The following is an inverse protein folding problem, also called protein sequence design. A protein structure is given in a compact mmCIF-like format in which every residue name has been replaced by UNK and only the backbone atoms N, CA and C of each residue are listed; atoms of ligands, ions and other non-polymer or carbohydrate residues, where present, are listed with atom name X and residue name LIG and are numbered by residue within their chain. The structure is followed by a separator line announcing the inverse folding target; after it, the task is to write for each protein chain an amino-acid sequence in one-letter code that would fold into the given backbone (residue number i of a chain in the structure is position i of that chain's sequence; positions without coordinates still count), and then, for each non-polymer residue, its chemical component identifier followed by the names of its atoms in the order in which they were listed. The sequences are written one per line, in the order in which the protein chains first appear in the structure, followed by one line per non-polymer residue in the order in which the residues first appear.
data_IF_317845730278
#
_entry.id   IF_317845730278
#
_cell.length_a   1.000
_cell.length_b   1.000
_cell.length_c   1.000
_cell.angle_alpha   90.00
_cell.angle_beta   90.00
_cell.angle_gamma   90.00
#
_symmetry.space_group_name_H-M   'P 1'
#
loop_
_entity.id
_entity.type
_entity.pdbx_description
1 polymer ?
#
# COMPACT_ATOMS: atom_id res chain seq x y z
N UNK A 1 14.91 3.78 -51.99
CA UNK A 1 15.79 2.85 -52.58
C UNK A 1 16.91 3.13 -53.60
N UNK A 2 18.07 2.67 -52.74
CA UNK A 2 19.27 3.28 -53.03
C UNK A 2 19.39 3.28 -54.84
N UNK A 3 19.63 4.58 -55.47
CA UNK A 3 20.07 4.28 -56.85
C UNK A 3 21.15 3.55 -57.53
N UNK A 4 21.58 2.76 -56.54
CA UNK A 4 23.13 1.66 -56.98
C UNK A 4 22.45 0.72 -57.09
N UNK A 5 21.60 0.18 -56.39
CA UNK A 5 21.13 -1.25 -56.13
C UNK A 5 20.06 -1.54 -57.66
N UNK A 6 19.25 -0.12 -58.25
CA UNK A 6 18.18 -0.40 -58.94
C UNK A 6 19.68 -0.37 -60.43
N UNK A 7 20.22 0.42 -60.45
CA UNK A 7 21.70 0.20 -61.90
C UNK A 7 22.00 -1.35 -61.35
N UNK A 8 22.11 -1.88 -60.91
CA UNK A 8 23.39 -3.30 -60.74
C UNK A 8 21.87 -4.29 -60.88
N UNK A 9 20.67 -3.69 -60.67
CA UNK A 9 19.10 -5.18 -60.83
C UNK A 9 19.25 -5.03 -62.59
N UNK A 10 19.43 -3.76 -63.28
CA UNK A 10 18.98 -3.64 -64.80
C UNK A 10 19.98 -4.01 -65.44
N UNK A 11 21.53 -4.15 -65.03
CA UNK A 11 22.50 -4.77 -66.13
C UNK A 11 22.71 -6.21 -65.93
N UNK A 12 21.74 -5.97 -64.43
CA UNK A 12 21.99 -7.96 -64.48
C UNK A 12 20.66 -9.12 -65.23
N UNK A 13 19.37 -8.29 -65.50
CA UNK A 13 18.70 -8.58 -65.76
C UNK A 13 18.68 -8.35 -67.68
N UNK A 14 20.07 -7.44 -67.66
CA UNK A 14 19.97 -7.33 -69.64
C UNK A 14 20.91 -8.35 -69.91
N UNK A 15 21.51 -8.97 -68.75
CA UNK A 15 22.51 -10.22 -69.57
C UNK A 15 21.89 -11.68 -69.22
N UNK A 16 20.93 -12.34 -69.14
CA UNK A 16 19.98 -13.48 -68.83
C UNK A 16 20.50 -14.11 -67.71
N UNK A 17 21.71 -13.30 -66.54
CA UNK A 17 21.89 -13.94 -65.77
C UNK A 17 21.14 -14.22 -64.40
N UNK A 18 20.05 -14.85 -64.16
CA UNK A 18 19.00 -15.10 -63.93
C UNK A 18 19.38 -15.26 -62.56
N UNK A 19 20.23 -16.63 -62.45
CA UNK A 19 20.98 -17.29 -61.35
C UNK A 19 21.53 -16.11 -60.66
N UNK A 20 22.78 -15.25 -61.01
CA UNK A 20 22.88 -14.14 -60.60
C UNK A 20 22.28 -13.12 -59.77
N UNK A 21 20.86 -12.73 -60.09
CA UNK A 21 20.04 -11.88 -59.60
C UNK A 21 19.29 -12.35 -58.59
N UNK A 22 18.81 -14.22 -58.69
CA UNK A 22 18.19 -14.28 -57.18
C UNK A 22 19.25 -14.73 -56.18
N UNK A 23 20.31 -14.50 -56.03
CA UNK A 23 21.60 -15.08 -55.18
C UNK A 23 21.78 -13.87 -54.83
N UNK A 24 21.76 -12.67 -55.34
CA UNK A 24 21.62 -11.41 -55.19
C UNK A 24 20.57 -10.77 -53.99
N UNK A 25 19.35 -10.85 -54.71
CA UNK A 25 17.80 -11.00 -54.23
C UNK A 25 17.43 -11.12 -52.82
N UNK A 26 17.99 -12.20 -52.58
CA UNK A 26 18.20 -13.56 -51.77
C UNK A 26 19.09 -12.55 -50.16
N UNK A 27 20.18 -12.12 -50.73
CA UNK A 27 21.22 -11.52 -50.01
C UNK A 27 20.78 -10.28 -49.51
N UNK A 28 19.85 -9.21 -50.28
CA UNK A 28 19.48 -7.86 -50.05
C UNK A 28 18.28 -8.31 -48.91
N UNK A 29 17.79 -9.15 -49.05
CA UNK A 29 16.66 -9.53 -48.11
C UNK A 29 16.73 -10.20 -46.90
N UNK A 30 17.51 -11.01 -46.86
CA UNK A 30 18.45 -11.32 -45.40
C UNK A 30 19.02 -10.08 -44.97
N UNK A 31 20.13 -8.99 -45.45
CA UNK A 31 20.53 -8.19 -44.95
C UNK A 31 19.59 -7.48 -44.34
N UNK A 32 18.41 -7.26 -44.72
CA UNK A 32 16.91 -6.18 -44.33
C UNK A 32 15.85 -6.72 -42.96
N UNK A 33 16.19 -8.15 -43.45
CA UNK A 33 15.91 -9.00 -42.38
C UNK A 33 16.96 -8.94 -40.77
N UNK A 34 18.34 -9.16 -40.87
CA UNK A 34 19.12 -9.11 -39.71
C UNK A 34 18.65 -7.59 -39.35
N UNK A 35 18.63 -6.72 -40.21
CA UNK A 35 18.50 -5.09 -39.75
C UNK A 35 16.67 -5.21 -38.67
N UNK A 36 15.97 -5.43 -39.37
CA UNK A 36 14.99 -5.63 -38.63
C UNK A 36 14.93 -6.59 -37.74
N UNK A 37 15.69 -7.42 -37.32
CA UNK A 37 15.56 -8.37 -36.27
C UNK A 37 16.33 -7.77 -35.02
N UNK A 38 17.75 -6.92 -35.62
CA UNK A 38 18.00 -6.37 -34.59
C UNK A 38 17.54 -5.28 -34.27
N UNK A 39 16.69 -4.36 -34.98
CA UNK A 39 15.82 -3.00 -34.55
C UNK A 39 14.65 -3.76 -33.85
N UNK A 40 14.45 -5.17 -33.62
CA UNK A 40 13.17 -5.53 -32.84
C UNK A 40 13.89 -5.90 -31.49
N UNK A 41 15.14 -6.58 -31.82
CA UNK A 41 15.45 -6.88 -30.37
C UNK A 41 16.39 -5.94 -29.27
N UNK A 42 16.30 -4.63 -30.20
CA UNK A 42 16.75 -3.38 -29.36
C UNK A 42 15.76 -2.46 -28.68
N UNK A 43 14.46 -2.99 -29.27
CA UNK A 43 12.93 -2.25 -28.87
C UNK A 43 12.82 -3.13 -27.62
N UNK A 44 13.12 -4.26 -28.09
CA UNK A 44 12.63 -5.52 -26.55
C UNK A 44 13.62 -5.32 -25.58
N UNK A 45 14.61 -5.19 -26.07
CA UNK A 45 15.32 -4.92 -24.77
C UNK A 45 15.43 -3.80 -23.84
N UNK A 46 14.96 -2.53 -24.83
CA UNK A 46 14.83 -1.34 -23.98
C UNK A 46 13.32 -1.23 -23.09
N UNK A 47 12.28 -1.94 -23.76
CA UNK A 47 10.75 -2.34 -23.11
C UNK A 47 11.63 -2.79 -21.58
N UNK A 48 11.89 -4.29 -22.55
CA UNK A 48 12.35 -5.03 -21.10
C UNK A 48 13.04 -4.63 -19.34
N UNK A 49 13.98 -3.40 -20.01
CA UNK A 49 14.69 -2.55 -18.87
C UNK A 49 13.82 -1.70 -18.39
N UNK A 50 13.04 -1.24 -19.15
CA UNK A 50 11.90 0.01 -18.71
C UNK A 50 11.02 -1.11 -17.56
N UNK A 51 10.04 -1.89 -17.75
CA UNK A 51 9.40 -2.51 -16.71
C UNK A 51 10.37 -3.35 -15.65
N UNK A 52 11.62 -3.66 -16.17
CA UNK A 52 12.40 -4.03 -14.48
C UNK A 52 12.55 -2.76 -13.92
N UNK A 53 13.39 -1.84 -14.31
CA UNK A 53 13.23 -0.55 -13.47
C UNK A 53 11.80 0.20 -12.68
N UNK A 54 10.88 0.02 -13.32
CA UNK A 54 9.46 -0.15 -12.69
C UNK A 54 9.24 -0.58 -11.81
N UNK A 55 9.12 -2.30 -12.33
CA UNK A 55 9.20 -3.33 -10.91
C UNK A 55 9.68 -2.69 -9.62
N UNK A 56 11.40 -2.62 -10.23
CA UNK A 56 12.24 -1.93 -8.88
C UNK A 56 11.40 -0.87 -7.66
N UNK A 57 10.93 0.01 -8.52
CA UNK A 57 10.13 1.56 -7.97
C UNK A 57 8.98 0.58 -7.20
N UNK A 58 8.35 -0.40 -7.48
CA UNK A 58 7.26 -0.31 -6.84
C UNK A 58 7.35 -1.55 -5.80
N UNK A 59 8.61 -2.60 -5.61
CA UNK A 59 9.08 -2.80 -4.73
C UNK A 59 10.06 -1.68 -3.97
N UNK A 60 10.44 -0.95 -4.02
CA UNK A 60 11.04 0.54 -3.12
C UNK A 60 9.52 1.43 -2.65
N UNK A 61 8.34 1.46 -3.28
CA UNK A 61 7.01 1.70 -2.95
C UNK A 61 6.74 0.59 -1.59
N UNK A 62 6.84 -0.92 -1.53
CA UNK A 62 6.04 -1.46 -1.00
C UNK A 62 6.75 -1.79 0.22
N UNK A 63 8.25 -1.54 0.05
CA UNK A 63 9.43 -1.85 1.24
C UNK A 63 9.01 -0.39 2.40
N UNK A 64 8.40 0.92 1.51
CA UNK A 64 8.70 2.04 1.90
C UNK A 64 7.30 2.10 2.99
N UNK A 65 6.13 1.50 1.88
CA UNK A 65 4.81 1.43 2.76
C UNK A 65 4.73 0.49 3.94
N UNK A 66 5.41 -0.71 3.92
CA UNK A 66 5.59 -1.89 5.22
C UNK A 66 6.77 -1.31 6.39
N UNK A 67 7.69 -0.13 6.11
CA UNK A 67 8.16 0.39 6.88
C UNK A 67 7.82 1.25 8.39
N UNK A 68 6.48 2.08 7.20
CA UNK A 68 5.49 3.31 7.82
C UNK A 68 4.60 2.47 8.93
N UNK A 69 3.82 1.08 7.82
CA UNK A 69 2.83 0.54 8.64
C UNK A 69 3.67 -0.34 9.91
N UNK A 70 4.88 -0.49 9.79
CA UNK A 70 5.71 -0.99 10.74
C UNK A 70 5.52 0.17 12.29
N UNK A 71 5.93 1.34 11.89
CA UNK A 71 6.22 2.38 12.89
C UNK A 71 4.86 2.85 13.39
N UNK A 72 3.50 2.80 12.42
CA UNK A 72 2.64 3.20 12.58
C UNK A 72 2.02 2.28 13.85
N UNK A 73 2.34 0.76 13.42
CA UNK A 73 1.64 -0.28 14.75
C UNK A 73 1.83 -0.12 16.06
N UNK A 74 3.91 0.03 15.47
CA UNK A 74 4.07 0.36 17.11
C UNK A 74 3.89 1.63 18.55
N UNK A 75 3.13 2.38 17.15
CA UNK A 75 2.99 3.15 17.76
C UNK A 75 1.37 3.16 18.66
N UNK A 76 0.55 1.90 17.85
CA UNK A 76 -0.65 1.54 18.10
C UNK A 76 -0.70 0.73 19.10
N UNK A 77 0.59 -0.04 19.27
CA UNK A 77 0.80 -0.87 20.15
C UNK A 77 1.15 -0.37 22.04
N UNK A 78 2.12 0.60 21.77
CA UNK A 78 2.31 1.43 22.81
C UNK A 78 0.74 2.32 23.40
N UNK A 79 0.33 3.14 22.36
CA UNK A 79 -1.35 3.60 23.13
C UNK A 79 -2.10 2.94 23.60
N UNK A 80 -2.32 1.17 23.00
CA UNK A 80 -3.40 0.35 23.90
C UNK A 80 -2.21 -0.22 24.93
N UNK A 81 -1.54 -0.22 25.38
CA UNK A 81 -0.65 -1.05 26.33
C UNK A 81 -0.98 0.63 27.48
N UNK A 82 -0.61 1.91 27.20
CA UNK A 82 -1.15 2.34 27.80
C UNK A 82 -2.70 2.60 28.27
N UNK A 83 -3.65 2.87 27.26
CA UNK A 83 -4.92 2.15 27.73
C UNK A 83 -4.92 0.89 28.73
N UNK A 84 -4.40 -0.48 28.49
CA UNK A 84 -4.81 -1.67 29.49
C UNK A 84 -4.10 -0.83 30.81
N UNK A 85 -2.98 -0.34 30.86
CA UNK A 85 -2.62 -0.14 32.43
C UNK A 85 -3.31 0.69 32.93
N UNK A 86 -4.19 2.14 32.56
CA UNK A 86 -4.90 3.03 32.73
C UNK A 86 -6.10 1.82 33.24
N UNK A 87 -6.79 1.23 32.62
CA UNK A 87 -7.54 0.76 33.10
C UNK A 87 -7.51 -0.62 33.89
N UNK A 88 -6.48 -1.54 34.10
CA UNK A 88 -5.96 -2.05 35.34
C UNK A 88 -6.18 -1.36 36.71
N UNK A 89 -5.08 0.09 36.53
CA UNK A 89 -5.36 0.83 38.17
C UNK A 89 -6.49 1.18 38.01
N UNK A 90 -7.91 1.35 37.29
CA UNK A 90 -9.31 1.44 37.61
C UNK A 90 -9.54 0.52 38.50
N UNK A 91 -9.78 -1.05 37.68
CA UNK A 91 -9.82 -1.89 38.11
C UNK A 91 -9.60 -2.50 39.39
N UNK A 92 -8.31 -2.40 39.73
CA UNK A 92 -7.53 -2.34 40.81
C UNK A 92 -8.06 -1.70 42.30
N UNK A 93 -8.64 -0.75 41.55
CA UNK A 93 -9.18 1.14 42.79
C UNK A 93 -8.02 0.76 43.44
N UNK A 94 -6.08 0.88 42.50
CA UNK A 94 -5.40 1.83 43.19
C UNK A 94 -5.64 3.13 42.82
N UNK A 95 -6.40 3.82 42.25
CA UNK A 95 -6.54 5.22 42.60
C UNK A 95 -8.03 5.65 43.30
N UNK A 96 -7.98 6.02 44.61
CA UNK A 96 -8.74 6.27 45.22
C UNK A 96 -9.60 7.10 44.76
N UNK A 97 -11.47 6.66 44.82
CA UNK A 97 -12.32 7.55 44.69
C UNK A 97 -12.08 9.32 44.73
N UNK A 98 -11.69 9.36 45.93
CA UNK A 98 -11.10 11.14 46.58
C UNK A 98 -10.15 11.75 45.80
N UNK A 99 -9.19 11.06 44.66
CA UNK A 99 -8.80 11.72 43.55
C UNK A 99 -9.75 12.32 42.69
N UNK A 100 -11.12 11.32 42.26
CA UNK A 100 -11.69 11.98 41.57
C UNK A 100 -12.36 13.74 42.12
N UNK A 101 -12.76 13.83 43.15
CA UNK A 101 -13.27 14.61 43.89
C UNK A 101 -12.65 16.03 43.47
N UNK A 102 -10.89 15.76 43.24
CA UNK A 102 -10.42 16.89 43.30
C UNK A 102 -10.11 17.46 41.81
N UNK A 103 -10.71 17.06 41.34
CA UNK A 103 -10.91 17.38 39.65
C UNK A 103 -12.06 18.62 39.65
N UNK A 104 -11.56 19.82 38.62
CA UNK A 104 -12.59 20.41 38.20
C UNK A 104 -12.06 21.41 36.98
N UNK A 105 -12.86 22.18 36.31
CA UNK A 105 -12.80 23.06 35.48
C UNK A 105 -11.20 23.66 34.88
N UNK A 106 -10.42 23.89 35.75
CA UNK A 106 -8.84 24.31 35.55
C UNK A 106 -7.99 23.14 35.66
N UNK A 107 -8.35 22.38 36.34
CA UNK A 107 -7.23 21.06 35.95
C UNK A 107 -7.41 19.85 35.55
N UNK A 108 -8.96 19.43 35.06
CA UNK A 108 -9.45 18.56 34.33
C UNK A 108 -8.80 17.90 32.86
N UNK A 109 -8.18 19.14 32.37
CA UNK A 109 -7.49 18.99 30.89
C UNK A 109 -6.41 18.93 31.00
N UNK A 110 -6.01 18.49 32.27
CA UNK A 110 -4.61 17.40 32.47
C UNK A 110 -4.68 16.74 33.10
N UNK A 111 -5.49 15.63 33.30
CA UNK A 111 -6.06 14.71 33.92
C UNK A 111 -5.73 13.69 32.95
N UNK A 112 -4.32 13.41 32.94
CA UNK A 112 -4.03 11.75 31.54
C UNK A 112 -4.71 10.65 32.07
N UNK A 113 -5.62 10.21 33.35
CA UNK A 113 -6.24 9.73 33.87
C UNK A 113 -7.60 9.70 33.82
N UNK A 114 -8.03 10.84 33.28
CA UNK A 114 -9.40 11.23 32.90
C UNK A 114 -10.16 10.91 31.36
N UNK A 115 -8.79 10.48 30.55
CA UNK A 115 -9.28 9.96 29.20
C UNK A 115 -9.82 9.01 28.63
N UNK A 116 -10.93 9.14 28.40
CA UNK A 116 -12.03 8.13 27.88
C UNK A 116 -11.72 7.12 26.82
N UNK A 117 -11.43 5.72 27.27
CA UNK A 117 -10.65 4.84 26.63
C UNK A 117 -11.58 3.75 25.96
N UNK A 118 -12.69 4.06 25.63
CA UNK A 118 -13.52 3.37 25.24
C UNK A 118 -14.25 4.68 24.00
N UNK A 119 -14.27 5.84 23.89
CA UNK A 119 -14.49 6.95 23.04
C UNK A 119 -13.27 6.85 22.00
N UNK A 120 -12.28 6.57 21.94
CA UNK A 120 -11.06 6.80 21.52
C UNK A 120 -10.42 5.65 20.60
N UNK A 121 -11.17 4.74 19.69
CA UNK A 121 -10.65 3.91 18.87
C UNK A 121 -10.48 4.32 17.83
N UNK A 122 -8.98 4.35 17.50
CA UNK A 122 -8.31 4.84 16.40
C UNK A 122 -7.79 3.17 15.14
N UNK A 123 -8.75 3.26 14.16
CA UNK A 123 -8.70 1.26 13.50
C UNK A 123 -7.10 1.67 13.12
N UNK A 124 -6.12 0.99 12.67
CA UNK A 124 -5.52 1.38 12.05
C UNK A 124 -5.07 0.56 10.21
N UNK A 125 -4.54 2.17 10.17
CA UNK A 125 -4.54 2.25 8.96
C UNK A 125 -3.45 1.44 8.06
N UNK A 126 -3.24 0.45 7.45
CA UNK A 126 -2.18 -0.06 6.64
C UNK A 126 -2.10 0.55 5.25
N UNK A 127 -0.76 0.51 4.74
CA UNK A 127 -0.74 1.27 2.80
C UNK A 127 -0.51 0.14 2.35
N UNK A 128 -1.21 0.45 1.03
CA UNK A 128 -1.50 -0.71 0.25
C UNK A 128 -1.59 -0.12 -1.19
N UNK A 129 -0.45 1.13 -1.39
CA UNK A 129 -0.25 1.28 -2.78
C UNK A 129 0.65 0.91 -3.68
N UNK A 130 1.78 0.19 -2.53
CA UNK A 130 2.92 -0.24 -3.21
C UNK A 130 2.16 -1.75 -3.96
N UNK A 131 1.23 -2.00 -2.89
CA UNK A 131 0.54 -3.90 -3.52
C UNK A 131 -0.23 -3.66 -4.76
N UNK A 132 -0.77 -2.16 -4.55
CA UNK A 132 -1.95 -1.80 -5.87
C UNK A 132 -1.43 -1.52 -7.20
N UNK A 133 0.09 -0.96 -6.68
CA UNK A 133 0.56 -1.41 -8.08
C UNK A 133 1.35 -2.63 -8.83
N UNK A 134 1.67 -3.51 -7.74
CA UNK A 134 2.15 -4.99 -8.12
C UNK A 134 1.42 -5.90 -8.33
N UNK A 135 0.19 -5.76 -8.04
CA UNK A 135 -1.17 -6.07 -8.86
C UNK A 135 -1.25 -5.81 -10.10
N UNK A 136 -1.06 -4.11 -10.61
CA UNK A 136 -1.27 -3.81 -11.78
C UNK A 136 -0.47 -3.98 -12.94
N UNK A 137 0.72 -4.13 -12.07
CA UNK A 137 1.79 -5.02 -12.96
C UNK A 137 1.46 -6.62 -13.33
N UNK A 138 1.34 -7.41 -12.67
CA UNK A 138 0.93 -8.88 -12.42
C UNK A 138 0.03 -8.79 -14.18
N UNK A 139 -0.62 -8.00 -13.65
CA UNK A 139 -2.14 -8.03 -14.78
C UNK A 139 -1.42 -8.10 -16.24
N UNK A 140 -0.62 -7.60 -16.48
CA UNK A 140 0.39 -6.80 -17.93
C UNK A 140 0.31 -8.22 -18.62
N UNK A 141 0.53 -8.03 -19.72
CA UNK A 141 0.45 -9.49 -20.68
C UNK A 141 1.78 -10.36 -20.82
N UNK A 142 2.94 -9.28 -20.28
CA UNK A 142 4.45 -9.85 -20.83
C UNK A 142 4.79 -10.03 -19.59
N UNK A 143 4.00 -10.09 -18.24
CA UNK A 143 5.21 -9.79 -17.27
C UNK A 143 5.17 -11.51 -17.05
N UNK A 144 6.31 -11.68 -16.53
CA UNK A 144 7.07 -12.99 -15.71
C UNK A 144 7.05 -12.39 -14.41
N UNK A 145 6.16 -13.06 -13.63
CA UNK A 145 5.86 -12.84 -11.91
C UNK A 145 7.38 -13.81 -11.40
N UNK A 146 8.09 -12.97 -10.21
CA UNK A 146 9.43 -13.62 -9.64
C UNK A 146 8.60 -14.10 -8.50
N UNK A 147 9.73 -14.75 -7.58
CA UNK A 147 9.42 -15.40 -6.49
C UNK A 147 8.93 -14.24 -5.61
N UNK A 148 9.58 -13.05 -5.65
CA UNK A 148 9.06 -11.83 -4.44
C UNK A 148 7.34 -11.53 -4.71
N UNK A 149 7.10 -10.95 -5.80
CA UNK A 149 6.21 -10.59 -6.71
C UNK A 149 5.03 -11.60 -6.04
N UNK A 150 5.30 -13.04 -5.83
CA UNK A 150 4.61 -13.83 -5.48
C UNK A 150 4.33 -14.11 -4.03
N UNK A 151 5.71 -14.11 -3.53
CA UNK A 151 5.59 -13.59 -1.83
C UNK A 151 4.84 -12.53 -1.17
N UNK A 152 4.99 -11.04 -2.08
CA UNK A 152 4.33 -10.40 -1.22
C UNK A 152 2.65 -10.44 -1.60
N UNK A 153 2.42 -10.82 -2.75
CA UNK A 153 1.28 -10.77 -3.21
C UNK A 153 0.19 -11.79 -2.24
N UNK A 154 0.92 -12.93 -2.29
CA UNK A 154 0.81 -14.12 -0.84
C UNK A 154 0.40 -13.24 0.08
N UNK A 155 1.24 -12.33 1.32
CA UNK A 155 1.30 -11.75 2.12
C UNK A 155 0.32 -11.40 2.44
N UNK A 156 -0.19 -10.15 1.26
CA UNK A 156 -0.99 -9.24 1.05
C UNK A 156 -2.16 -9.54 1.43
N UNK A 157 -2.69 -10.81 0.48
CA UNK A 157 -3.88 -11.13 -0.05
C UNK A 157 -4.17 -12.27 1.40
N UNK A 158 -3.50 -12.82 2.54
CA UNK A 158 -3.27 -13.57 3.46
C UNK A 158 -4.01 -12.44 4.71
N UNK A 159 -3.06 -11.28 4.70
CA UNK A 159 -2.97 -10.28 5.87
C UNK A 159 -4.45 -9.19 5.32
N UNK A 160 -3.96 -8.65 4.70
CA UNK A 160 -5.33 -7.36 4.80
C UNK A 160 -6.77 -7.75 5.10
N UNK A 161 -7.27 -8.51 3.95
CA UNK A 161 -9.00 -9.00 5.07
C UNK A 161 -8.98 -9.15 6.34
N UNK A 162 -8.03 -10.05 6.93
CA UNK A 162 -7.77 -10.47 8.50
C UNK A 162 -7.80 -8.86 9.06
N UNK A 163 -7.34 -8.05 9.36
CA UNK A 163 -6.87 -6.72 9.14
C UNK A 163 -8.58 -5.98 9.34
N UNK A 164 -8.95 -6.18 8.36
CA UNK A 164 -10.44 -5.47 7.78
C UNK A 164 -11.28 -6.25 8.87
N UNK A 165 -11.11 -7.25 8.75
CA UNK A 165 -11.89 -8.21 9.53
C UNK A 165 -12.31 -7.67 10.85
N UNK A 166 -11.14 -7.94 11.96
CA UNK A 166 -10.65 -7.16 12.78
C UNK A 166 -11.07 -5.88 13.21
N UNK A 167 -11.07 -4.98 12.13
CA UNK A 167 -11.09 -3.33 12.64
C UNK A 167 -12.68 -3.41 12.53
N UNK A 168 -13.41 -3.94 11.79
CA UNK A 168 -15.11 -3.62 11.84
C UNK A 168 -15.48 -4.32 12.99
N UNK A 169 -14.98 -5.04 13.09
CA UNK A 169 -15.21 -5.96 14.55
C UNK A 169 -15.47 -5.25 15.81
N UNK A 170 -14.08 -4.64 15.92
CA UNK A 170 -13.69 -3.42 17.33
C UNK A 170 -14.53 -1.94 16.80
N UNK A 171 -14.56 -1.45 15.56
CA UNK A 171 -15.72 -0.39 15.31
C UNK A 171 -17.47 -0.82 16.38
N UNK A 172 -17.45 -1.80 15.32
CA UNK A 172 -18.77 -2.48 16.01
C UNK A 172 -18.88 -2.04 17.21
N UNK A 173 -18.28 -2.94 17.80
CA UNK A 173 -18.23 -3.38 19.47
C UNK A 173 -17.98 -2.08 20.03
N UNK A 174 -17.16 -1.59 19.59
CA UNK A 174 -16.73 0.56 20.12
C UNK A 174 -18.49 0.75 19.65
N UNK A 175 -19.20 0.97 18.74
CA UNK A 175 -20.17 1.40 18.31
C UNK A 175 -21.70 1.45 19.44
N UNK A 176 -21.80 0.24 19.18
CA UNK A 176 -22.76 -0.78 19.85
C UNK A 176 -22.72 -0.40 21.70
N UNK A 177 -21.33 -0.13 22.52
CA UNK A 177 -21.23 -0.28 23.95
C UNK A 177 -21.43 1.43 23.86
N UNK A 178 -21.03 2.47 22.91
CA UNK A 178 -21.37 3.83 23.07
C UNK A 178 -22.71 4.21 22.98
N UNK A 179 -23.54 3.14 21.56
CA UNK A 179 -25.12 3.82 21.85
C UNK A 179 -25.58 2.80 23.40
N UNK A 180 -25.16 1.94 23.54
CA UNK A 180 -25.70 1.55 25.36
C UNK A 180 -25.41 2.88 26.45
N UNK A 181 -24.21 3.42 26.45
CA UNK A 181 -23.97 4.48 27.13
C UNK A 181 -24.71 5.89 26.96
N UNK A 182 -25.12 6.03 25.63
CA UNK A 182 -25.97 7.38 25.25
C UNK A 182 -27.09 7.52 25.86
N UNK A 183 -27.47 6.42 26.52
CA UNK A 183 -28.86 6.78 27.15
C UNK A 183 -28.34 7.55 29.11
N UNK A 184 -27.59 7.38 29.19
CA UNK A 184 -27.12 8.13 31.21
C UNK A 184 -26.72 9.80 30.70
N UNK A 185 -27.36 10.62 31.42
CA UNK A 185 -27.18 11.59 31.85
C UNK A 185 -25.47 12.38 31.94
N UNK A 186 -25.02 11.29 32.48
CA UNK A 186 -23.18 11.26 32.39
C UNK A 186 -22.68 11.66 31.29
N UNK A 187 -23.39 10.97 30.15
CA UNK A 187 -22.35 10.60 28.86
C UNK A 187 -21.95 11.69 28.39
N UNK A 188 -20.66 11.75 28.29
CA UNK A 188 -20.65 13.02 27.19
C UNK A 188 -20.02 12.84 25.90
N UNK A 189 -20.22 13.33 24.75
CA UNK A 189 -20.27 12.91 23.31
C UNK A 189 -19.04 12.98 23.16
N UNK A 190 -18.52 12.50 21.99
CA UNK A 190 -16.57 12.21 21.68
C UNK A 190 -16.54 13.49 21.36
N UNK A 191 -17.19 14.90 21.03
CA UNK A 191 -17.14 15.58 20.10
C UNK A 191 -16.92 16.70 21.76
N UNK A 192 -17.48 16.44 23.11
CA UNK A 192 -16.92 17.14 24.19
C UNK A 192 -15.75 16.75 24.86
N UNK A 193 -15.33 15.29 24.87
CA UNK A 193 -14.55 14.47 25.26
C UNK A 193 -13.31 15.32 24.50
N UNK A 194 -12.67 15.05 23.50
CA UNK A 194 -11.82 15.72 22.48
C UNK A 194 -11.40 17.31 23.03
N UNK A 195 -12.73 17.71 23.49
CA UNK A 195 -12.65 19.62 23.89
C UNK A 195 -12.05 19.41 25.85
N UNK A 196 -12.13 17.95 26.05
CA UNK A 196 -11.48 18.11 27.81
C UNK A 196 -12.70 18.91 28.18
N UNK A 197 -13.77 18.78 28.22
CA UNK A 197 -14.62 19.97 29.26
C UNK A 197 -15.17 19.40 30.18
N UNK A 198 -14.73 19.85 31.41
CA UNK A 198 -15.31 19.08 32.42
C UNK A 198 -17.11 19.08 32.77
N UNK A 199 -16.93 17.60 33.10
CA UNK A 199 -18.34 16.94 33.92
C UNK A 199 -18.06 16.36 34.86
N UNK A 200 -18.71 17.18 36.02
CA UNK A 200 -18.59 16.38 37.13
C UNK A 200 -19.33 15.19 37.10
N UNK A 201 -20.24 14.70 36.89
CA UNK A 201 -21.53 13.85 36.75
C UNK A 201 -20.99 12.79 35.79
N UNK A 202 -19.65 12.83 34.84
CA UNK A 202 -18.49 11.51 34.01
C UNK A 202 -17.57 11.48 34.89
N UNK A 203 -16.84 12.03 35.77
CA UNK A 203 -15.94 11.78 36.97
C UNK A 203 -16.46 10.90 37.71
N UNK A 204 -16.53 10.18 38.23
CA UNK A 204 -17.29 8.40 39.02
C UNK A 204 -18.04 9.35 40.18
#
# INVERSE_FOLDING_TARGET
MISLFRKIRQKLLSQNKVTRYLTYALGEILLVTIGILIALQINTWNESRKEKNYLLKVYAQIRQDLQTDTLNLRLSIEDLEAKNARITEIIERSIPVTYYDTLNESNYAACDKCISDITNLEPFQYLDKGYQLLKAVNTAQNFKEDSLSNAITQFYSKYLPKVDESQILLIDLSKNKLAEYQQYDWFISYADFCRKTYNKDFIL
#
